data_IF_285563392904
#
_entry.id   IF_285563392904
#
_cell.length_a   1.000
_cell.length_b   1.000
_cell.length_c   1.000
_cell.angle_alpha   90.00
_cell.angle_beta   90.00
_cell.angle_gamma   90.00
#
_symmetry.space_group_name_H-M   'P 1'
#
loop_
_entity.id
_entity.type
_entity.pdbx_description
1 polymer ?
#
# COMPACT_ATOMS: atom_id res chain seq x y z
N UNK A 1 -8.61 18.22 3.29
CA UNK A 1 -9.32 17.31 4.26
C UNK A 1 -8.95 16.04 4.07
N UNK A 2 -8.41 15.67 5.45
CA UNK A 2 -8.00 13.95 5.76
C UNK A 2 -9.54 12.77 5.56
N UNK A 3 -9.43 11.90 5.10
CA UNK A 3 -10.53 10.63 4.55
C UNK A 3 -10.87 9.89 6.01
N UNK A 4 -12.00 10.02 6.98
CA UNK A 4 -11.59 9.03 7.69
C UNK A 4 -11.12 7.15 7.41
N UNK A 5 -10.73 6.94 7.82
CA UNK A 5 -10.51 4.72 7.42
C UNK A 5 -11.26 4.44 8.39
N UNK A 6 -12.14 3.51 7.60
CA UNK A 6 -13.27 2.09 8.46
C UNK A 6 -13.00 1.34 8.30
N UNK A 7 -12.60 0.71 9.08
CA UNK A 7 -12.24 -0.94 8.99
C UNK A 7 -13.10 -2.00 9.03
N UNK A 8 -13.46 -2.87 8.03
CA UNK A 8 -14.91 -3.51 7.91
C UNK A 8 -14.23 -4.84 7.52
N UNK A 9 -15.18 -5.91 8.10
CA UNK A 9 -14.93 -7.42 8.04
C UNK A 9 -16.26 -7.31 7.26
N UNK A 10 -16.13 -8.39 6.02
CA UNK A 10 -17.30 -9.21 5.02
C UNK A 10 -17.05 -10.22 4.85
N UNK A 11 -17.90 -10.78 5.47
CA UNK A 11 -18.26 -12.20 5.66
C UNK A 11 -17.86 -12.78 4.00
N UNK A 12 -18.55 -12.07 2.92
CA UNK A 12 -18.64 -12.83 1.92
C UNK A 12 -16.96 -12.49 1.09
N UNK A 13 -16.37 -11.31 0.92
CA UNK A 13 -15.28 -11.08 0.74
C UNK A 13 -14.12 -11.79 1.86
N UNK A 14 -14.13 -12.44 2.61
CA UNK A 14 -13.11 -13.27 3.55
C UNK A 14 -13.54 -14.60 3.11
N UNK A 15 -14.59 -15.30 2.79
CA UNK A 15 -14.86 -16.37 2.17
C UNK A 15 -13.95 -16.75 0.81
N UNK A 16 -14.30 -16.05 -0.34
CA UNK A 16 -13.61 -15.85 -1.48
C UNK A 16 -12.41 -16.10 -1.36
N UNK A 17 -11.24 -15.76 -0.33
CA UNK A 17 -9.84 -16.01 0.43
C UNK A 17 -9.76 -17.16 0.64
N UNK A 18 -10.96 -17.69 1.64
CA UNK A 18 -10.65 -18.53 2.42
C UNK A 18 -11.11 -19.95 1.63
N UNK A 19 -11.69 -20.33 1.14
CA UNK A 19 -12.27 -20.95 0.12
C UNK A 19 -11.36 -21.36 -1.13
N UNK A 20 -10.20 -19.95 -1.63
CA UNK A 20 -9.40 -20.11 -2.79
C UNK A 20 -8.24 -21.04 -2.50
N UNK A 21 -8.90 -22.54 -3.57
CA UNK A 21 -7.79 -23.23 -3.60
C UNK A 21 -6.48 -22.74 -3.62
N UNK A 22 -5.85 -21.55 -3.86
CA UNK A 22 -3.99 -21.29 -3.94
C UNK A 22 -4.32 -20.94 -2.47
N UNK A 23 -4.77 -20.30 -1.68
CA UNK A 23 -4.80 -20.26 -0.18
C UNK A 23 -5.03 -21.32 0.37
N UNK A 24 -5.49 -22.18 0.23
CA UNK A 24 -5.74 -23.19 1.00
C UNK A 24 -4.40 -24.49 0.86
N UNK A 25 -3.93 -24.23 -0.42
CA UNK A 25 -2.91 -24.82 -0.44
C UNK A 25 -1.19 -24.13 0.19
N UNK A 26 -1.60 -23.04 -0.12
CA UNK A 26 -0.55 -21.78 0.15
C UNK A 26 -0.43 -21.93 2.11
N UNK A 27 -1.51 -22.33 2.76
CA UNK A 27 -1.98 -22.70 4.21
C UNK A 27 -1.23 -24.32 4.80
N UNK A 28 -1.50 -25.07 3.15
CA UNK A 28 -0.97 -26.57 3.52
C UNK A 28 0.55 -26.40 3.88
N UNK A 29 0.82 -25.83 2.88
CA UNK A 29 2.58 -25.88 2.75
C UNK A 29 3.24 -25.15 3.54
N UNK A 30 2.48 -24.13 4.49
CA UNK A 30 2.87 -23.60 5.73
C UNK A 30 2.73 -23.97 6.94
N UNK A 31 2.14 -24.78 6.91
CA UNK A 31 1.45 -25.93 8.24
C UNK A 31 0.51 -24.58 8.72
N UNK A 32 -0.68 -23.32 8.19
CA UNK A 32 -0.80 -22.51 8.84
C UNK A 32 -1.87 -23.09 8.60
N UNK A 33 -3.48 -22.11 9.81
CA UNK A 33 -4.74 -22.45 9.37
C UNK A 33 -5.28 -21.09 8.72
N UNK A 34 -6.16 -20.59 8.42
CA UNK A 34 -6.76 -19.60 7.80
C UNK A 34 -7.84 -19.23 9.15
N UNK A 35 -7.10 -17.78 9.53
CA UNK A 35 -7.88 -17.17 10.97
C UNK A 35 -9.22 -17.46 10.98
N UNK A 36 -10.40 -17.77 12.07
CA UNK A 36 -11.44 -17.65 12.46
C UNK A 36 -12.08 -15.81 12.57
N UNK A 37 -13.50 -16.00 11.89
CA UNK A 37 -13.97 -14.87 12.23
C UNK A 37 -13.68 -14.27 13.44
N UNK A 38 -14.01 -14.40 14.42
CA UNK A 38 -13.16 -14.06 15.78
C UNK A 38 -12.39 -13.20 15.83
N UNK A 39 -10.95 -13.96 15.41
CA UNK A 39 -9.77 -13.54 15.43
C UNK A 39 -9.39 -12.45 14.25
N UNK A 40 -10.34 -12.71 13.22
CA UNK A 40 -10.28 -11.32 12.72
C UNK A 40 -11.03 -10.11 12.94
N UNK A 41 -11.87 -10.05 13.74
CA UNK A 41 -12.72 -9.07 14.25
C UNK A 41 -11.71 -8.58 15.50
N UNK A 42 -11.33 -9.31 16.11
CA UNK A 42 -10.41 -9.04 17.42
C UNK A 42 -9.28 -7.78 16.47
N UNK A 43 -9.00 -9.04 15.75
CA UNK A 43 -7.70 -7.83 15.31
C UNK A 43 -8.35 -6.49 14.63
N UNK A 44 -8.88 -6.34 13.42
CA UNK A 44 -9.67 -5.23 13.56
C UNK A 44 -9.33 -4.46 15.02
N UNK A 45 -9.92 -4.57 16.00
CA UNK A 45 -10.75 -3.98 16.55
C UNK A 45 -9.02 -3.03 17.17
N UNK A 46 -8.05 -3.86 17.39
CA UNK A 46 -6.58 -3.35 17.75
C UNK A 46 -5.52 -2.73 16.20
N UNK A 47 -6.07 -2.42 15.22
CA UNK A 47 -5.05 -2.62 14.39
C UNK A 47 -6.12 -0.80 14.41
N UNK A 48 -7.33 -0.90 14.45
CA UNK A 48 -8.07 0.73 14.48
C UNK A 48 -7.73 2.04 15.28
N UNK A 49 -7.48 0.52 16.74
CA UNK A 49 -6.83 1.78 18.12
C UNK A 49 -5.06 2.21 17.50
N UNK A 50 -4.41 1.28 17.09
CA UNK A 50 -3.38 1.71 16.49
C UNK A 50 -3.12 2.92 15.13
N UNK A 51 -4.26 2.57 14.06
CA UNK A 51 -3.95 3.37 13.32
C UNK A 51 -4.64 5.15 13.80
N UNK A 52 -5.65 5.07 14.97
CA UNK A 52 -6.10 6.07 14.74
C UNK A 52 -5.33 6.88 15.62
N UNK A 53 -3.82 6.40 16.05
CA UNK A 53 -3.35 7.28 16.94
C UNK A 53 -1.58 7.72 15.44
N UNK A 54 -2.05 7.53 14.72
CA UNK A 54 -0.95 7.85 13.62
C UNK A 54 -1.73 8.60 12.23
N UNK A 55 -3.06 8.10 11.86
CA UNK A 55 -3.69 8.17 10.51
C UNK A 55 -3.85 9.32 10.13
N UNK A 56 -4.14 10.66 10.97
CA UNK A 56 -3.50 11.48 10.45
C UNK A 56 -2.52 12.21 9.95
N UNK A 57 -1.82 12.01 10.66
CA UNK A 57 -0.17 12.26 10.23
C UNK A 57 0.47 11.72 8.87
N UNK A 58 -0.32 10.20 9.19
CA UNK A 58 0.39 9.68 7.40
C UNK A 58 -0.84 10.01 6.32
N UNK A 59 -2.06 10.11 6.26
CA UNK A 59 -2.81 10.83 5.24
C UNK A 59 -2.29 12.49 4.89
N UNK A 60 -2.13 13.13 6.26
CA UNK A 60 -1.29 14.75 5.50
C UNK A 60 -0.01 14.52 4.73
N UNK A 61 0.85 13.49 4.94
CA UNK A 61 2.29 13.47 4.78
C UNK A 61 2.19 12.73 3.21
N UNK A 62 1.23 11.55 2.64
CA UNK A 62 0.99 11.21 1.64
C UNK A 62 0.61 12.29 0.76
N UNK A 63 -0.65 13.55 1.08
CA UNK A 63 -1.47 14.20 0.57
C UNK A 63 -0.17 15.78 0.08
N UNK A 64 0.56 16.07 1.42
CA UNK A 64 1.74 17.00 1.16
C UNK A 64 3.00 16.16 0.03
N UNK A 65 3.30 15.01 0.45
CA UNK A 65 4.72 14.47 -0.33
C UNK A 65 4.01 13.86 -2.26
N UNK A 66 3.37 13.59 -2.02
CA UNK A 66 2.19 13.58 -3.69
C UNK A 66 2.12 14.95 -4.35
N UNK A 67 1.29 16.31 -3.25
CA UNK A 67 0.87 17.05 -3.83
C UNK A 67 -0.71 16.53 -4.22
N UNK A 68 -0.97 15.55 -4.47
CA UNK A 68 -2.39 14.91 -4.45
C UNK A 68 -3.15 15.41 -3.02
N UNK A 69 -4.71 15.38 -3.46
CA UNK A 69 -5.55 15.71 -2.34
C UNK A 69 -6.25 14.72 -2.61
N UNK A 70 -6.83 14.18 -0.80
CA UNK A 70 -7.93 13.48 -0.93
C UNK A 70 -9.13 14.05 -1.45
N UNK A 71 -10.26 12.99 -1.96
CA UNK A 71 -11.61 13.81 -2.76
C UNK A 71 -12.52 12.78 -1.60
N UNK A 72 -12.42 11.40 -0.84
CA UNK A 72 -13.22 10.59 -0.66
C UNK A 72 -13.23 11.42 1.03
N UNK A 73 -14.49 11.52 1.79
CA UNK A 73 -14.53 11.90 3.05
C UNK A 73 -14.24 10.78 4.10
N UNK A 74 -14.73 9.39 3.36
CA UNK A 74 -14.18 7.80 4.08
C UNK A 74 -14.13 6.79 3.07
N UNK A 75 -12.87 6.14 3.54
CA UNK A 75 -12.55 5.09 2.78
C UNK A 75 -12.97 3.42 3.54
N UNK A 76 -13.07 2.92 3.09
CA UNK A 76 -13.99 1.74 3.94
C UNK A 76 -12.35 0.46 3.19
N UNK A 77 -11.94 0.04 4.37
CA UNK A 77 -10.74 -0.95 4.12
C UNK A 77 -11.28 -2.11 5.14
N UNK A 78 -11.63 -3.36 3.85
CA UNK A 78 -11.65 -4.37 4.22
C UNK A 78 -10.87 -5.14 4.67
N UNK A 79 -10.89 -5.93 6.08
CA UNK A 79 -9.51 -6.75 6.67
C UNK A 79 -10.04 -8.02 6.27
N UNK A 80 -9.36 -8.84 5.90
CA UNK A 80 -9.54 -10.15 5.81
C UNK A 80 -8.41 -11.54 5.97
N UNK A 81 -8.62 -12.54 6.61
CA UNK A 81 -7.14 -13.48 7.39
C UNK A 81 -6.57 -13.50 6.82
N UNK A 82 -6.46 -14.18 5.35
CA UNK A 82 -4.96 -14.31 4.66
C UNK A 82 -5.52 -14.44 3.20
N UNK A 83 -4.66 -13.27 2.23
CA UNK A 83 -4.74 -12.96 0.93
C UNK A 83 -4.18 -12.18 0.55
N UNK A 84 -3.95 -11.24 -0.83
CA UNK A 84 -3.61 -10.02 -1.07
C UNK A 84 -3.79 -9.30 -1.12
N UNK A 85 -2.90 -7.92 -0.48
CA UNK A 85 -3.06 -6.64 -0.24
C UNK A 85 -3.64 -5.93 -1.46
N UNK A 86 -4.75 -5.00 -1.72
CA UNK A 86 -4.89 -4.09 -2.87
C UNK A 86 -5.76 -3.32 -2.18
N UNK A 87 -5.68 -1.48 -3.42
CA UNK A 87 -5.97 -0.62 -3.36
C UNK A 87 -8.00 -0.50 -3.48
N UNK A 88 -8.29 -0.81 -4.07
CA UNK A 88 -9.60 -0.72 -4.78
C UNK A 88 -10.45 -1.80 -4.84
N UNK A 89 -11.28 -2.26 -4.06
CA UNK A 89 -11.71 -1.55 -2.98
C UNK A 89 -10.67 -2.06 -1.90
N UNK A 90 -10.14 -1.09 -1.12
CA UNK A 90 -9.21 -1.03 -0.03
C UNK A 90 -9.22 -1.80 0.97
N UNK A 91 -8.28 -3.38 0.62
CA UNK A 91 -8.51 -4.39 1.37
C UNK A 91 -6.88 -4.65 1.66
N UNK A 92 -6.72 -5.47 3.32
CA UNK A 92 -5.54 -5.48 3.47
C UNK A 92 -6.05 -6.94 4.61
N UNK A 93 -5.02 -7.86 4.62
CA UNK A 93 -5.23 -9.07 5.65
C UNK A 93 -4.53 -8.98 7.03
N UNK A 94 -4.65 -9.96 7.60
CA UNK A 94 -4.45 -10.14 9.06
C UNK A 94 -2.42 -10.53 8.34
N UNK A 95 -1.94 -9.82 10.23
CA UNK A 95 -0.53 -10.43 9.71
C UNK A 95 -0.09 -10.66 11.74
N UNK A 96 -0.77 -11.00 12.16
CA UNK A 96 -0.87 -11.59 13.61
C UNK A 96 -0.19 -10.79 14.16
N UNK A 97 0.66 -11.13 14.83
CA UNK A 97 1.26 -10.39 15.89
C UNK A 97 1.75 -9.23 15.27
N UNK A 98 2.22 -8.98 13.70
CA UNK A 98 3.46 -7.85 13.24
C UNK A 98 2.08 -6.62 12.52
N UNK A 99 1.63 -6.21 13.88
CA UNK A 99 1.30 -4.99 13.17
C UNK A 99 1.83 -3.63 12.98
N UNK A 100 2.90 -3.81 12.92
CA UNK A 100 3.54 -2.69 12.03
C UNK A 100 3.80 -3.26 10.32
N UNK A 101 3.50 -4.24 10.05
CA UNK A 101 3.58 -4.66 8.77
C UNK A 101 2.27 -4.87 8.31
N UNK A 102 0.84 -4.38 9.10
CA UNK A 102 -0.36 -3.89 8.96
C UNK A 102 -0.45 -2.58 7.79
N UNK A 103 0.23 -1.66 9.31
CA UNK A 103 0.06 -0.35 8.94
C UNK A 103 1.06 0.37 8.00
N UNK A 104 2.78 -0.54 7.26
CA UNK A 104 3.00 -0.11 6.51
C UNK A 104 2.17 -0.54 5.02
N UNK A 105 1.89 -1.52 5.26
CA UNK A 105 0.90 -2.37 3.94
C UNK A 105 -0.71 -1.42 3.47
N UNK A 106 -1.00 -0.96 4.75
CA UNK A 106 -2.20 0.36 4.88
C UNK A 106 -1.82 0.91 4.07
N UNK A 107 -0.33 1.99 4.41
CA UNK A 107 -0.01 2.80 3.95
C UNK A 107 0.30 2.57 2.32
N UNK A 108 0.96 1.71 1.81
CA UNK A 108 0.87 1.28 0.07
C UNK A 108 0.23 1.62 -0.23
N UNK A 109 -0.97 0.87 -0.02
CA UNK A 109 -2.44 0.86 -0.41
C UNK A 109 -3.24 2.49 -0.79
N UNK A 110 -2.97 2.97 0.35
CA UNK A 110 -3.40 4.27 1.03
C UNK A 110 -2.64 4.78 -0.19
N UNK A 111 -1.27 5.15 -0.88
CA UNK A 111 -0.74 5.78 -1.72
C UNK A 111 -1.36 5.73 -2.90
N UNK A 112 -1.76 4.21 -3.37
CA UNK A 112 -2.41 3.56 -4.56
C UNK A 112 -3.50 4.17 -4.37
N UNK A 113 -4.24 4.41 -3.33
CA UNK A 113 -5.92 4.69 -3.47
C UNK A 113 -6.17 6.48 -3.81
N UNK A 114 -5.07 7.27 -3.26
CA UNK A 114 -5.12 8.63 -3.65
C UNK A 114 -4.52 8.83 -5.41
N UNK A 115 -3.81 7.66 -5.67
CA UNK A 115 -3.50 8.27 -6.95
C UNK A 115 -5.03 7.87 -8.06
N UNK A 116 -5.39 6.63 -7.46
CA UNK A 116 -7.13 6.65 -7.98
C UNK A 116 -7.86 7.54 -7.71
N UNK A 117 -8.30 8.37 -6.75
CA UNK A 117 -9.09 8.96 -6.67
C UNK A 117 -8.72 10.26 -7.52
N UNK A 118 -7.19 10.60 -7.82
CA UNK A 118 -6.66 11.71 -8.91
C UNK A 118 -6.68 11.34 -10.25
N UNK A 119 -7.19 10.25 -10.89
CA UNK A 119 -6.89 9.77 -11.71
C UNK A 119 -6.33 10.89 -12.87
N UNK A 120 -7.12 11.78 -13.08
CA UNK A 120 -7.23 12.74 -14.21
C UNK A 120 -5.45 13.30 -14.07
N UNK A 121 -5.01 13.68 -13.11
CA UNK A 121 -3.64 14.42 -13.02
C UNK A 121 -2.41 13.07 -12.60
N UNK A 122 -3.01 11.76 -12.82
CA UNK A 122 -2.26 10.93 -12.66
C UNK A 122 -1.94 10.50 -13.83
N UNK A 123 -2.70 10.22 -15.27
CA UNK A 123 -2.77 10.35 -16.21
C UNK A 123 -1.73 10.80 -17.11
N UNK A 124 -0.75 12.05 -16.66
CA UNK A 124 -0.17 12.38 -17.49
C UNK A 124 1.13 11.78 -17.10
N UNK A 125 1.55 11.44 -15.61
CA UNK A 125 2.37 10.68 -14.86
C UNK A 125 2.53 9.36 -15.57
N UNK A 126 1.38 8.91 -15.77
CA UNK A 126 1.42 7.32 -16.85
C UNK A 126 2.21 7.48 -18.15
N UNK A 127 1.88 8.77 -18.73
CA UNK A 127 2.68 8.90 -20.12
C UNK A 127 3.97 9.49 -20.22
N UNK A 128 4.23 9.84 -19.14
CA UNK A 128 5.52 10.32 -18.88
C UNK A 128 6.61 9.08 -18.33
N UNK A 129 6.01 7.94 -17.54
CA UNK A 129 6.55 6.62 -17.33
C UNK A 129 6.83 5.55 -18.77
N UNK A 130 5.77 5.69 -19.49
CA UNK A 130 5.92 5.32 -20.65
C UNK A 130 7.37 5.42 -21.48
N UNK A 131 7.10 6.59 -21.63
CA UNK A 131 8.36 7.39 -22.43
C UNK A 131 9.72 6.77 -21.85
N UNK A 132 9.49 7.32 -20.64
CA UNK A 132 10.67 7.67 -19.92
C UNK A 132 11.50 5.96 -19.61
N UNK A 133 10.86 5.09 -19.22
CA UNK A 133 10.94 3.33 -18.78
C UNK A 133 10.13 2.83 -20.01
N UNK A 134 10.40 2.37 -20.99
CA UNK A 134 9.31 1.69 -21.94
C UNK A 134 9.65 0.06 -21.89
N UNK A 135 11.28 -0.29 -21.51
CA UNK A 135 11.27 -2.03 -21.02
C UNK A 135 10.74 -2.23 -19.84
N UNK A 136 10.18 -1.49 -18.80
CA UNK A 136 9.82 -1.59 -17.69
C UNK A 136 8.73 -2.06 -17.83
N UNK A 137 8.11 -3.12 -16.75
CA UNK A 137 7.16 -3.80 -16.68
C UNK A 137 6.10 -2.83 -16.46
N UNK A 138 4.81 -2.71 -16.33
CA UNK A 138 3.45 -2.04 -15.97
C UNK A 138 4.01 -1.80 -14.33
N UNK A 139 4.09 -2.85 -14.15
CA UNK A 139 4.13 -3.03 -12.11
C UNK A 139 5.37 -2.30 -11.66
N UNK A 140 6.56 -2.48 -12.64
CA UNK A 140 7.73 -1.80 -11.98
C UNK A 140 7.15 0.46 -12.11
N UNK A 141 6.20 0.22 -13.13
CA UNK A 141 6.44 1.83 -13.96
C UNK A 141 5.71 2.21 -12.52
N UNK A 142 4.61 1.90 -12.07
CA UNK A 142 2.97 2.18 -11.39
C UNK A 142 3.70 2.28 -9.93
N UNK A 143 4.51 1.39 -9.71
CA UNK A 143 5.36 1.24 -8.10
C UNK A 143 6.61 3.05 -8.07
N UNK A 144 7.31 2.97 -9.03
CA UNK A 144 7.95 4.44 -9.10
C UNK A 144 7.68 5.63 -8.16
N UNK A 145 7.22 6.23 -8.60
CA UNK A 145 6.22 7.08 -7.66
C UNK A 145 5.31 6.34 -6.33
N UNK A 146 5.07 5.86 -5.82
CA UNK A 146 4.39 5.18 -4.88
C UNK A 146 5.36 4.56 -4.06
N UNK A 147 6.49 3.92 -4.78
CA UNK A 147 7.69 3.70 -3.46
C UNK A 147 8.87 5.32 -3.59
N UNK A 148 8.17 6.16 -4.21
CA UNK A 148 9.32 7.18 -3.83
C UNK A 148 8.66 8.19 -2.85
N UNK A 149 6.82 7.89 -2.53
CA UNK A 149 6.30 8.34 -1.25
C UNK A 149 6.44 7.49 -0.86
N UNK A 150 6.36 6.53 -0.61
CA UNK A 150 6.60 5.48 0.47
C UNK A 150 8.05 5.49 1.42
N UNK A 151 9.38 5.63 0.21
CA UNK A 151 10.37 6.01 1.09
C UNK A 151 10.42 7.56 1.98
N UNK A 152 9.78 8.41 1.35
CA UNK A 152 9.96 9.50 2.61
C UNK A 152 8.76 9.17 3.82
N UNK A 153 8.02 8.56 3.71
CA UNK A 153 7.36 7.87 4.98
C UNK A 153 7.71 7.62 6.29
N UNK A 154 8.58 6.23 5.25
CA UNK A 154 9.48 5.51 6.19
C UNK A 154 10.84 5.76 6.64
N UNK A 155 10.98 6.73 6.21
CA UNK A 155 12.22 7.81 6.30
C UNK A 155 12.02 8.67 8.10
N UNK A 156 10.62 8.52 7.95
CA UNK A 156 10.14 8.99 9.36
C UNK A 156 10.45 7.99 10.47
N UNK A 157 10.49 7.29 10.43
CA UNK A 157 10.78 5.59 11.39
C UNK A 157 12.06 5.47 11.05
N UNK A 158 12.80 5.80 10.69
CA UNK A 158 14.28 5.76 9.96
C UNK A 158 14.91 4.82 9.23
N UNK A 159 16.34 4.68 8.98
CA UNK A 159 16.68 3.82 7.84
C UNK A 159 16.27 2.51 7.78
N UNK A 160 16.08 1.84 9.13
CA UNK A 160 15.84 0.62 9.20
C UNK A 160 14.32 0.05 8.81
N UNK A 161 13.35 0.82 8.88
CA UNK A 161 12.36 0.96 8.19
C UNK A 161 12.28 0.32 6.74
N UNK A 162 12.92 1.64 5.77
CA UNK A 162 12.90 1.47 4.72
C UNK A 162 13.52 -0.15 4.12
N UNK A 163 14.99 -0.41 4.82
CA UNK A 163 15.79 -1.56 4.57
C UNK A 163 14.73 -2.67 4.70
N UNK A 164 13.74 -2.78 5.61
CA UNK A 164 12.83 -3.73 5.72
C UNK A 164 12.03 -4.03 4.50
N UNK A 165 11.35 -2.98 4.48
CA UNK A 165 10.47 -2.78 3.22
C UNK A 165 10.96 -3.16 1.79
N UNK A 166 12.21 -2.75 1.34
CA UNK A 166 13.32 -2.80 0.26
C UNK A 166 13.23 -4.58 0.41
N UNK A 167 13.93 -5.56 1.52
CA UNK A 167 14.15 -6.83 1.35
C UNK A 167 13.09 -7.25 1.11
N UNK A 168 11.67 -7.00 2.15
CA UNK A 168 10.15 -7.88 1.72
C UNK A 168 9.88 -8.25 -0.03
N UNK A 169 10.25 -7.26 -0.69
CA UNK A 169 10.25 -7.46 -2.15
C UNK A 169 11.46 -7.90 -3.03
N UNK A 170 12.85 -8.06 -2.00
CA UNK A 170 13.67 -8.90 -2.86
C UNK A 170 13.73 -10.33 -4.23
N UNK A 171 12.13 -10.83 -3.69
CA UNK A 171 11.74 -11.87 -4.31
C UNK A 171 10.88 -11.54 -5.55
N UNK A 172 10.35 -10.49 -5.94
CA UNK A 172 9.37 -9.69 -6.62
C UNK A 172 10.18 -8.91 -7.89
N UNK A 173 10.75 -9.32 -9.20
CA UNK A 173 11.49 -8.42 -9.66
C UNK A 173 11.34 -7.06 -10.04
N UNK A 174 9.95 -6.97 -10.35
CA UNK A 174 9.13 -5.51 -10.70
C UNK A 174 9.47 -4.67 -9.65
N UNK A 175 9.03 -5.10 -8.60
CA UNK A 175 9.07 -4.09 -7.38
C UNK A 175 10.72 -3.74 -7.14
N UNK A 176 11.53 -4.98 -7.13
CA UNK A 176 13.16 -4.78 -7.18
C UNK A 176 13.40 -3.79 -8.26
N UNK A 177 13.23 -3.54 -9.59
CA UNK A 177 13.70 -2.57 -10.64
C UNK A 177 12.81 -1.03 -9.87
N UNK A 178 11.65 -1.32 -9.10
CA UNK A 178 11.50 0.50 -8.85
C UNK A 178 12.70 0.98 -7.96
N UNK A 179 12.78 0.47 -6.93
CA UNK A 179 13.53 0.49 -6.19
C UNK A 179 14.77 1.02 -6.42
N UNK A 180 15.49 0.16 -7.29
CA UNK A 180 16.58 0.63 -8.24
C UNK A 180 16.62 1.81 -8.49
N UNK A 181 15.48 2.01 -9.54
CA UNK A 181 15.12 3.10 -10.11
C UNK A 181 14.99 4.36 -9.27
N UNK A 182 14.60 3.86 -8.04
CA UNK A 182 14.44 5.11 -6.72
C UNK A 182 16.07 5.23 -5.92
N UNK A 183 16.47 4.58 -6.17
CA UNK A 183 17.84 4.49 -5.30
C UNK A 183 18.62 5.23 -6.56
N UNK A 184 18.56 5.19 -7.82
CA UNK A 184 19.51 5.86 -8.95
C UNK A 184 19.29 7.39 -8.78
N UNK A 185 17.80 8.02 -8.96
CA UNK A 185 16.98 8.83 -9.15
C UNK A 185 16.83 9.85 -7.83
N UNK A 186 16.73 9.35 -6.77
CA UNK A 186 16.25 9.39 -5.66
C UNK A 186 14.60 10.36 -5.39
N UNK A 187 14.04 9.73 -4.19
CA UNK A 187 12.95 10.19 -3.79
C UNK A 187 12.09 11.35 -3.89
N UNK A 188 13.48 12.01 -3.61
CA UNK A 188 12.85 13.74 -4.19
C UNK A 188 13.26 14.29 -5.77
N UNK A 189 14.25 13.80 -6.05
CA UNK A 189 13.83 13.87 -7.39
C UNK A 189 12.21 13.39 -8.38
N UNK A 190 12.35 12.65 -7.94
CA UNK A 190 11.29 11.52 -8.95
C UNK A 190 9.65 12.28 -7.86
N UNK A 191 9.79 12.16 -6.55
CA UNK A 191 8.21 13.27 -6.72
C UNK A 191 8.31 14.69 -7.23
N UNK A 192 9.56 15.54 -7.14
CA UNK A 192 9.58 17.01 -7.94
C UNK A 192 9.05 16.69 -9.14
N UNK A 193 9.68 15.92 -10.09
CA UNK A 193 9.64 15.85 -11.22
C UNK A 193 7.81 15.85 -11.62
N UNK A 194 7.37 14.38 -10.99
CA UNK A 194 5.92 14.15 -10.52
C UNK A 194 5.14 15.70 -10.07
N UNK A 195 5.46 16.14 -9.28
CA UNK A 195 4.76 17.63 -9.27
C UNK A 195 4.65 18.94 -10.51
N UNK A 196 6.00 18.90 -11.09
CA UNK A 196 6.44 19.48 -12.39
C UNK A 196 4.97 19.08 -13.52
N UNK A 197 4.94 17.86 -13.78
CA UNK A 197 4.22 17.22 -14.56
C UNK A 197 2.52 17.54 -14.24
N UNK A 198 1.96 17.50 -13.23
CA UNK A 198 0.40 17.76 -12.81
C UNK A 198 0.21 19.40 -12.36
N UNK A 199 1.15 20.11 -12.22
CA UNK A 199 1.11 21.52 -12.31
C UNK A 199 1.07 22.15 -13.71
#
# INVERSE_FOLDING_TARGET
MNPKIEFRYSDVYDRNYRESKFIQKYLKEKNQTYPDKKEILEYIKKVEKLWNKKSEEILKLISKVSGLKWKEKRIICYVIGVGRPFSDPLTIRTYGKDTKRFINTLTHELIHNIFIQNTELYKNWNKYLKIQYPNEARITQSHILLSAIHWIILEKEGKNAIKKEIEKYNKNEDYKKAWEIIKKETPKKIINKFKKIIN
#
